data_IF_943690512359
#
_entry.id   IF_943690512359
#
_cell.length_a   1.000
_cell.length_b   1.000
_cell.length_c   1.000
_cell.angle_alpha   90.00
_cell.angle_beta   90.00
_cell.angle_gamma   90.00
#
_symmetry.space_group_name_H-M   'P 1'
#
loop_
_entity.id
_entity.type
_entity.pdbx_description
1 polymer ?
#
# COMPACT_ATOMS: atom_id res chain seq x y z
N UNK A 1 -49.93 48.56 45.24
CA UNK A 1 -48.45 48.60 45.70
C UNK A 1 -48.48 47.07 44.78
N UNK A 2 -47.60 47.07 43.83
CA UNK A 2 -47.18 45.68 43.00
C UNK A 2 -45.85 44.76 43.79
N UNK A 3 -46.18 44.02 44.80
CA UNK A 3 -45.23 42.98 44.83
C UNK A 3 -44.64 42.46 43.92
N UNK A 4 -42.80 42.80 43.56
CA UNK A 4 -42.22 42.33 42.63
C UNK A 4 -42.03 40.73 43.43
N UNK A 5 -42.22 39.57 43.55
CA UNK A 5 -41.58 38.41 43.68
C UNK A 5 -40.39 37.91 42.80
N UNK A 6 -39.35 38.29 43.54
CA UNK A 6 -38.33 38.04 42.70
C UNK A 6 -37.75 36.47 43.08
N UNK A 7 -38.17 35.53 41.87
CA UNK A 7 -38.13 34.15 41.99
C UNK A 7 -37.12 34.51 40.77
N UNK A 8 -35.74 33.80 41.18
CA UNK A 8 -34.48 33.92 40.42
C UNK A 8 -34.77 32.50 38.98
N UNK A 9 -34.47 33.04 37.75
CA UNK A 9 -35.16 31.52 36.84
C UNK A 9 -34.22 30.73 36.75
N UNK A 10 -33.18 30.80 37.59
CA UNK A 10 -31.96 29.75 37.56
C UNK A 10 -32.32 28.33 38.31
N UNK A 11 -33.43 27.90 39.28
CA UNK A 11 -33.64 27.36 40.70
C UNK A 11 -34.62 26.30 39.77
N UNK A 12 -35.11 26.50 38.75
CA UNK A 12 -35.59 25.45 38.01
C UNK A 12 -34.97 24.41 37.10
N UNK A 13 -33.79 24.57 37.06
CA UNK A 13 -33.04 23.70 36.13
C UNK A 13 -31.72 22.74 37.14
N UNK A 14 -32.89 21.76 38.07
CA UNK A 14 -32.47 20.51 38.60
C UNK A 14 -32.53 19.46 37.37
N UNK A 15 -31.60 19.10 36.26
CA UNK A 15 -31.82 18.33 35.23
C UNK A 15 -31.20 16.83 36.23
N UNK A 16 -32.69 15.95 37.06
CA UNK A 16 -32.06 15.03 37.47
C UNK A 16 -31.43 14.14 36.59
N UNK A 17 -30.35 13.76 36.50
CA UNK A 17 -29.54 12.93 35.32
C UNK A 17 -28.89 11.55 35.58
N UNK A 18 -29.63 11.39 36.84
CA UNK A 18 -29.12 9.85 37.62
C UNK A 18 -30.44 8.82 36.77
N UNK A 19 -30.08 7.60 35.94
CA UNK A 19 -30.74 6.48 35.24
C UNK A 19 -30.88 6.92 33.82
N UNK A 20 -30.25 7.93 32.83
CA UNK A 20 -30.16 7.30 32.10
C UNK A 20 -29.33 6.59 31.77
N UNK A 21 -29.40 5.04 31.51
CA UNK A 21 -28.85 4.26 31.50
C UNK A 21 -29.10 4.28 29.62
N UNK A 22 -27.62 4.66 29.17
CA UNK A 22 -28.03 4.65 27.37
C UNK A 22 -27.87 3.10 26.96
N UNK A 23 -28.85 2.80 26.55
CA UNK A 23 -28.81 1.51 25.92
C UNK A 23 -27.92 1.22 25.08
N UNK A 24 -27.36 0.23 24.64
CA UNK A 24 -25.47 0.08 23.74
C UNK A 24 -25.82 0.93 22.84
N UNK A 25 -25.10 1.78 22.44
CA UNK A 25 -24.71 2.77 21.17
C UNK A 25 -24.52 2.06 20.02
N UNK A 26 -25.87 1.95 19.27
CA UNK A 26 -26.63 2.14 18.42
C UNK A 26 -26.03 3.40 17.37
N UNK A 27 -24.62 3.93 17.01
CA UNK A 27 -24.68 4.52 16.52
C UNK A 27 -25.63 5.34 15.20
N UNK A 28 -26.11 6.54 15.52
CA UNK A 28 -26.64 7.31 14.33
C UNK A 28 -26.40 6.55 12.93
N UNK A 29 -27.60 6.70 12.45
CA UNK A 29 -27.23 5.66 10.96
C UNK A 29 -26.33 7.15 9.68
N UNK A 30 -26.16 8.60 10.69
CA UNK A 30 -25.13 9.59 9.80
C UNK A 30 -23.47 9.36 10.89
N UNK A 31 -24.17 9.04 11.45
CA UNK A 31 -22.83 8.34 12.12
C UNK A 31 -22.07 7.70 11.77
N UNK A 32 -22.77 6.02 11.57
CA UNK A 32 -22.38 5.10 11.00
C UNK A 32 -21.60 5.63 9.26
N UNK A 33 -22.82 5.82 8.48
CA UNK A 33 -22.18 6.81 7.39
C UNK A 33 -21.24 7.67 7.06
N UNK A 34 -20.99 8.14 8.06
CA UNK A 34 -19.57 8.94 8.47
C UNK A 34 -18.23 8.06 8.38
N UNK A 35 -18.35 7.18 9.68
CA UNK A 35 -17.58 6.19 10.00
C UNK A 35 -17.09 5.15 8.71
N UNK A 36 -18.13 4.82 7.72
CA UNK A 36 -17.70 3.90 6.57
C UNK A 36 -17.12 5.14 5.74
N UNK A 37 -17.63 6.63 5.30
CA UNK A 37 -16.88 7.36 4.87
C UNK A 37 -15.24 7.39 4.90
N UNK A 38 -15.29 7.62 6.17
CA UNK A 38 -14.00 7.86 6.63
C UNK A 38 -13.14 6.23 6.74
N UNK A 39 -13.41 4.65 6.53
CA UNK A 39 -13.07 3.91 6.06
C UNK A 39 -12.77 3.51 4.75
N UNK A 40 -13.56 3.76 4.20
CA UNK A 40 -13.56 3.70 2.28
C UNK A 40 -12.32 4.75 2.05
N UNK A 41 -12.30 6.37 2.57
CA UNK A 41 -11.47 7.33 2.59
C UNK A 41 -9.71 6.27 2.58
N UNK A 42 -9.69 5.88 4.02
CA UNK A 42 -8.62 4.98 4.11
C UNK A 42 -7.83 4.15 3.29
N UNK A 43 -8.95 3.28 3.05
CA UNK A 43 -8.71 1.77 2.15
C UNK A 43 -8.26 2.71 1.01
N UNK A 44 -8.99 3.87 0.50
CA UNK A 44 -8.07 4.64 -1.35
C UNK A 44 -6.90 4.86 -0.65
N UNK A 45 -6.73 5.67 -0.04
CA UNK A 45 -5.81 6.03 0.20
C UNK A 45 -4.33 5.25 0.19
N UNK A 46 -4.67 4.31 0.68
CA UNK A 46 -3.76 2.77 0.92
C UNK A 46 -3.63 2.31 -0.41
N UNK A 47 -4.73 1.87 -0.72
CA UNK A 47 -4.71 1.81 -2.13
C UNK A 47 -3.97 2.50 -3.27
N UNK A 48 -3.67 3.81 -3.24
CA UNK A 48 -2.88 4.82 -4.13
C UNK A 48 -1.64 4.79 -3.81
N UNK A 49 -1.40 4.22 -2.48
CA UNK A 49 0.17 4.21 -2.10
C UNK A 49 0.77 3.17 -2.41
N UNK A 50 -0.29 1.61 -2.67
CA UNK A 50 0.60 0.36 -2.99
C UNK A 50 0.29 0.62 -4.84
N UNK A 51 -0.41 1.27 -5.27
CA UNK A 51 -0.31 1.44 -6.62
C UNK A 51 0.56 2.34 -7.02
N UNK A 52 1.32 3.33 -6.52
CA UNK A 52 2.11 4.25 -6.82
C UNK A 52 3.71 3.17 -6.09
N UNK A 53 3.45 2.56 -5.49
CA UNK A 53 4.77 1.50 -4.93
C UNK A 53 5.05 0.56 -5.55
N UNK A 54 4.12 -0.19 -7.01
CA UNK A 54 4.33 -0.74 -7.61
C UNK A 54 4.25 -0.23 -9.10
N UNK A 55 3.85 1.07 -9.60
CA UNK A 55 4.62 1.85 -10.47
C UNK A 55 5.96 1.89 -10.55
N UNK A 56 6.59 2.42 -9.34
CA UNK A 56 7.70 2.38 -9.18
C UNK A 56 8.72 1.28 -9.18
N UNK A 57 8.43 0.06 -8.68
CA UNK A 57 8.82 -0.84 -8.78
C UNK A 57 9.12 -1.71 -10.49
N UNK A 58 8.02 -1.41 -11.12
CA UNK A 58 7.49 -1.91 -12.44
C UNK A 58 8.92 -1.03 -13.21
N UNK A 59 9.02 0.83 -12.75
CA UNK A 59 9.85 1.28 -13.81
C UNK A 59 11.20 1.22 -13.39
N UNK A 60 11.77 0.70 -12.10
CA UNK A 60 12.69 0.26 -11.69
C UNK A 60 13.17 -1.04 -12.73
N UNK A 61 12.44 -2.00 -12.39
CA UNK A 61 12.81 -3.23 -13.32
C UNK A 61 13.14 -2.61 -14.69
N UNK A 62 12.38 -2.41 -15.67
CA UNK A 62 12.28 -1.60 -16.94
C UNK A 62 13.62 -1.49 -17.17
N UNK A 63 14.13 -0.32 -16.11
CA UNK A 63 15.38 0.13 -16.20
C UNK A 63 16.68 -0.49 -15.88
N UNK A 64 16.39 -1.37 -15.01
CA UNK A 64 17.73 -2.14 -14.72
C UNK A 64 17.92 -3.52 -15.38
N UNK A 65 16.37 -3.30 -16.53
CA UNK A 65 16.34 -4.54 -17.41
C UNK A 65 17.52 -3.84 -18.86
N UNK A 66 16.87 -2.75 -18.98
CA UNK A 66 17.85 -1.89 -20.05
C UNK A 66 19.56 -2.03 -19.57
N UNK A 67 19.32 -1.38 -18.51
CA UNK A 67 20.47 -1.67 -18.38
C UNK A 67 21.78 -2.80 -18.22
N UNK A 68 21.02 -3.33 -17.82
CA UNK A 68 21.70 -4.56 -18.42
C UNK A 68 21.97 -4.96 -19.59
N UNK A 69 21.06 -5.71 -19.97
CA UNK A 69 20.91 -5.59 -21.38
C UNK A 69 22.49 -4.42 -22.22
N UNK A 70 21.95 -3.28 -22.10
CA UNK A 70 23.20 -1.97 -22.31
C UNK A 70 24.86 -2.46 -22.10
N UNK A 71 24.88 -3.21 -21.01
CA UNK A 71 26.30 -3.83 -20.41
C UNK A 71 26.44 -5.03 -21.16
N UNK A 72 25.66 -5.70 -21.24
CA UNK A 72 26.15 -6.97 -22.23
C UNK A 72 26.36 -6.71 -23.68
N UNK A 73 25.61 -5.63 -24.15
CA UNK A 73 26.10 -5.53 -25.44
C UNK A 73 27.43 -4.82 -25.62
N UNK A 74 27.75 -3.98 -24.98
CA UNK A 74 28.75 -3.30 -24.45
C UNK A 74 30.07 -3.93 -24.29
N UNK A 75 30.09 -5.08 -23.55
CA UNK A 75 30.70 -6.20 -23.75
C UNK A 75 30.81 -7.40 -24.84
N UNK A 76 30.47 -7.43 -25.50
CA UNK A 76 29.73 -8.33 -26.57
C UNK A 76 30.59 -7.63 -27.24
N UNK A 77 30.68 -6.11 -28.02
CA UNK A 77 30.64 -5.59 -28.74
C UNK A 77 32.39 -5.14 -28.25
N UNK A 78 32.76 -4.83 -27.39
CA UNK A 78 34.50 -5.29 -26.97
C UNK A 78 35.20 -6.22 -27.55
N UNK A 79 33.93 -7.43 -27.45
CA UNK A 79 34.48 -8.56 -27.75
C UNK A 79 34.65 -9.39 -29.52
N UNK A 80 33.82 -8.68 -30.31
CA UNK A 80 33.25 -9.56 -31.50
C UNK A 80 33.52 -8.11 -32.24
N UNK A 81 33.46 -6.89 -31.80
CA UNK A 81 33.35 -6.09 -32.83
C UNK A 81 32.41 -5.57 -33.67
N UNK A 82 31.02 -6.18 -33.65
CA UNK A 82 29.94 -6.05 -34.57
C UNK A 82 28.59 -5.49 -33.79
N UNK A 83 28.35 -4.10 -33.87
CA UNK A 83 27.20 -3.55 -33.38
C UNK A 83 25.46 -4.50 -33.87
N UNK A 84 25.84 -5.17 -34.77
CA UNK A 84 24.25 -6.02 -35.02
C UNK A 84 24.22 -7.60 -34.52
N UNK A 85 24.52 -7.46 -33.26
CA UNK A 85 24.20 -8.75 -32.52
C UNK A 85 23.00 -9.00 -32.27
N UNK A 86 22.01 -9.60 -32.24
CA UNK A 86 20.86 -10.53 -31.53
C UNK A 86 21.42 -9.43 -29.91
N UNK A 87 19.96 -9.00 -29.01
CA UNK A 87 20.22 -8.87 -27.84
C UNK A 87 20.20 -9.82 -27.04
N UNK A 88 21.45 -10.22 -26.24
CA UNK A 88 21.97 -11.10 -25.47
C UNK A 88 21.34 -11.20 -24.48
N UNK A 89 21.02 -12.85 -24.28
CA UNK A 89 20.34 -12.93 -22.49
C UNK A 89 20.86 -12.45 -21.65
N UNK A 90 20.00 -11.63 -20.82
CA UNK A 90 20.58 -11.23 -19.30
C UNK A 90 20.27 -12.23 -18.58
N UNK A 91 20.73 -12.02 -17.52
CA UNK A 91 20.25 -12.90 -16.36
C UNK A 91 19.36 -12.35 -15.22
N UNK A 92 18.64 -13.04 -14.83
CA UNK A 92 17.12 -12.18 -14.39
C UNK A 92 18.39 -11.82 -12.67
N UNK A 93 19.56 -12.69 -12.36
CA UNK A 93 19.90 -12.11 -10.91
C UNK A 93 20.74 -10.53 -11.08
N UNK A 94 21.24 -10.53 -12.62
CA UNK A 94 22.21 -9.09 -12.44
C UNK A 94 21.05 -8.24 -12.44
N UNK A 95 19.50 -7.91 -13.29
CA UNK A 95 18.78 -6.94 -12.67
C UNK A 95 18.02 -7.21 -11.69
N UNK A 96 17.89 -8.20 -10.83
CA UNK A 96 17.27 -8.05 -9.84
C UNK A 96 18.17 -7.18 -8.58
N UNK A 97 19.64 -7.53 -8.98
CA UNK A 97 20.41 -6.90 -8.39
C UNK A 97 20.80 -5.13 -8.13
N UNK A 98 20.72 -4.60 -9.69
CA UNK A 98 20.21 -3.66 -10.11
C UNK A 98 19.52 -3.01 -9.36
N UNK A 99 17.95 -3.32 -9.42
CA UNK A 99 16.98 -3.24 -9.55
C UNK A 99 16.55 -2.84 -7.61
N UNK A 100 17.57 -3.43 -7.17
CA UNK A 100 17.45 -3.46 -5.61
C UNK A 100 18.51 -2.29 -5.35
N UNK A 101 19.05 -1.99 -5.57
CA UNK A 101 20.61 -0.76 -5.60
C UNK A 101 19.69 0.06 -6.02
N UNK A 102 18.52 0.58 -7.12
CA UNK A 102 18.33 1.83 -7.43
C UNK A 102 16.50 1.64 -6.24
N UNK A 103 16.41 1.11 -6.28
CA UNK A 103 15.61 1.02 -4.94
C UNK A 103 16.10 1.56 -3.33
N UNK A 104 17.33 1.25 -3.04
CA UNK A 104 17.75 1.73 -2.63
C UNK A 104 18.34 2.85 -2.35
N UNK A 105 18.62 3.62 -3.40
CA UNK A 105 18.82 4.98 -4.03
C UNK A 105 18.11 5.78 -3.86
N UNK A 106 16.48 5.10 -4.22
CA UNK A 106 15.24 6.17 -3.84
C UNK A 106 14.47 6.36 -2.36
N UNK A 107 15.24 5.32 -1.91
CA UNK A 107 15.36 5.36 -0.07
C UNK A 107 14.43 4.54 0.70
N UNK A 108 14.33 3.30 0.15
CA UNK A 108 13.63 1.84 0.16
C UNK A 108 14.50 1.40 1.15
N UNK A 109 13.41 1.37 2.34
CA UNK A 109 14.26 0.08 3.01
C UNK A 109 14.47 -1.31 2.53
N UNK A 110 15.52 -2.63 3.17
CA UNK A 110 16.17 -3.03 3.11
C UNK A 110 15.16 -4.11 2.60
N UNK A 111 14.21 -4.43 3.46
CA UNK A 111 13.13 -5.05 3.66
C UNK A 111 12.07 -5.08 2.50
N UNK A 112 11.62 -3.66 2.78
CA UNK A 112 10.28 -3.64 1.64
C UNK A 112 11.06 -3.66 -0.14
N UNK A 113 12.39 -3.20 -0.23
CA UNK A 113 12.88 -3.53 -1.23
C UNK A 113 12.74 -5.38 -1.87
N UNK A 114 13.34 -5.98 -0.76
CA UNK A 114 13.27 -7.56 -0.57
C UNK A 114 11.66 -7.94 -1.04
N UNK A 115 11.02 -7.50 0.00
CA UNK A 115 10.08 -8.25 -0.52
C UNK A 115 8.88 -7.83 -1.81
N UNK A 116 8.97 -6.69 -1.93
CA UNK A 116 8.44 -6.26 -3.43
C UNK A 116 8.90 -6.37 -4.12
N UNK A 117 9.86 -6.87 -4.82
CA UNK A 117 10.50 -7.83 -5.75
C UNK A 117 10.74 -9.27 -5.53
N UNK A 118 10.66 -9.52 -4.75
CA UNK A 118 10.07 -10.95 -4.02
C UNK A 118 8.89 -11.52 -4.86
N UNK A 119 7.92 -10.19 -4.76
CA UNK A 119 6.51 -10.57 -5.08
C UNK A 119 6.33 -10.24 -5.92
N UNK A 120 7.16 -9.62 -6.68
CA UNK A 120 7.01 -9.60 -8.49
C UNK A 120 7.75 -10.41 -9.35
N UNK A 121 9.01 -11.13 -8.54
CA UNK A 121 9.38 -11.96 -9.33
C UNK A 121 9.30 -13.57 -9.27
N UNK A 122 8.60 -14.07 -8.37
CA UNK A 122 9.03 -15.03 -7.69
C UNK A 122 7.58 -15.46 -8.12
N UNK A 123 6.88 -16.79 -8.94
CA UNK A 123 6.35 -17.26 -9.50
C UNK A 123 5.21 -17.26 -8.35
N UNK A 124 3.95 -16.72 -8.82
CA UNK A 124 3.02 -17.02 -7.67
C UNK A 124 2.66 -18.24 -7.02
N UNK A 125 3.07 -18.94 -5.85
CA UNK A 125 2.46 -20.34 -5.87
C UNK A 125 1.71 -20.40 -6.29
N UNK A 126 1.16 -21.63 -7.12
CA UNK A 126 0.25 -21.96 -7.07
C UNK A 126 -0.62 -22.42 -6.28
N UNK A 127 -2.00 -22.03 -5.92
CA UNK A 127 -2.46 -22.80 -4.77
C UNK A 127 -2.75 -24.17 -4.88
N UNK A 128 -2.28 -24.49 -3.47
CA UNK A 128 -2.17 -25.98 -3.55
C UNK A 128 -3.59 -26.83 -3.85
N UNK A 129 -3.32 -27.62 -4.81
CA UNK A 129 -4.87 -28.16 -5.38
C UNK A 129 -5.11 -28.87 -3.77
N UNK A 130 -6.25 -28.61 -2.99
CA UNK A 130 -6.73 -29.13 -2.10
C UNK A 130 -7.01 -30.83 -2.30
N UNK A 131 -6.24 -31.16 -1.31
CA UNK A 131 -5.97 -32.74 -1.45
C UNK A 131 -7.00 -33.88 -2.00
N UNK A 132 -7.04 -33.92 -2.89
CA UNK A 132 -8.67 -34.63 -3.29
C UNK A 132 -7.91 -36.27 -3.33
N UNK A 133 -8.73 -36.62 -2.57
CA UNK A 133 -8.16 -38.25 -1.84
C UNK A 133 -8.20 -39.06 -2.96
N UNK A 134 -7.05 -39.49 -3.56
CA UNK A 134 -7.29 -40.66 -4.37
C UNK A 134 -7.61 -41.74 -4.57
N UNK A 135 -9.25 -41.71 -5.15
CA UNK A 135 -10.15 -43.06 -4.80
C UNK A 135 -8.68 -44.08 -5.38
#
# INVERSE_FOLDING_TARGET
MFSFDTRDPNENLVFDDEDTVAPDAYAHPVAARAAEERATARRNREWRARAKDRAILDAVLVDAMVSAQKHVRDAEKAKVGKDHMLPPPVLLGTVTQLAYRALRDRGWTKDKANEHLAARLLPKRAPLDPLTPKR
#
